data_IF_252862144564
#
_entry.id   IF_252862144564
#
_cell.length_a   1.000
_cell.length_b   1.000
_cell.length_c   1.000
_cell.angle_alpha   90.00
_cell.angle_beta   90.00
_cell.angle_gamma   90.00
#
_symmetry.space_group_name_H-M   'P 1'
#
loop_
_entity.id
_entity.type
_entity.pdbx_description
1 polymer ?
#
# COMPACT_ATOMS: atom_id res chain seq x y z
N UNK A 1 -1.88 -22.93 28.04
CA UNK A 1 -3.00 -22.54 26.98
C UNK A 1 -3.02 -23.25 25.87
N UNK A 2 -4.00 -23.64 25.42
CA UNK A 2 -4.03 -24.84 24.44
C UNK A 2 -3.79 -23.85 23.03
N UNK A 3 -2.98 -24.47 22.15
CA UNK A 3 -2.76 -24.13 21.19
C UNK A 3 -4.11 -24.00 20.29
N UNK A 4 -4.58 -22.81 19.47
CA UNK A 4 -5.83 -22.69 18.88
C UNK A 4 -6.02 -23.88 18.00
N UNK A 5 -7.08 -24.16 17.32
CA UNK A 5 -7.44 -25.59 16.64
C UNK A 5 -7.13 -24.89 15.25
N UNK A 6 -6.61 -24.14 15.13
CA UNK A 6 -6.29 -23.24 13.14
C UNK A 6 -4.52 -23.52 13.48
N UNK A 7 -3.73 -24.58 13.47
CA UNK A 7 -2.51 -24.75 12.94
C UNK A 7 -2.83 -24.41 11.28
N UNK A 8 -2.73 -23.29 10.45
CA UNK A 8 -2.80 -23.19 9.55
C UNK A 8 -2.09 -23.54 8.32
N UNK A 9 -2.81 -24.67 7.25
CA UNK A 9 -2.24 -25.30 6.92
C UNK A 9 -1.54 -24.53 5.82
N UNK A 10 -0.11 -24.27 5.38
CA UNK A 10 0.90 -23.53 5.14
C UNK A 10 0.36 -23.43 3.21
N UNK A 11 -0.03 -24.38 2.85
CA UNK A 11 -0.07 -24.70 1.45
C UNK A 11 -1.57 -24.75 1.01
N UNK A 12 -2.58 -24.32 1.38
CA UNK A 12 -3.88 -23.69 0.92
C UNK A 12 -4.44 -22.86 0.58
N UNK A 13 -3.83 -22.48 0.37
CA UNK A 13 -3.54 -20.64 -0.40
C UNK A 13 -2.98 -19.84 -1.49
N UNK A 14 -2.30 -20.94 -2.17
CA UNK A 14 -1.78 -21.02 -3.53
C UNK A 14 -2.37 -20.59 -4.61
N UNK A 15 -2.53 -19.73 -5.23
CA UNK A 15 -3.84 -19.09 -6.17
C UNK A 15 -2.92 -18.77 -7.87
N UNK A 16 -3.21 -19.42 -9.00
CA UNK A 16 -2.68 -19.03 -9.64
C UNK A 16 -3.09 -17.81 -10.59
N UNK A 17 -2.30 -17.08 -11.69
CA UNK A 17 -3.02 -15.58 -12.19
C UNK A 17 -4.34 -15.93 -12.64
N UNK A 18 -4.33 -17.17 -13.47
CA UNK A 18 -5.29 -17.49 -14.13
C UNK A 18 -6.69 -17.78 -13.14
N UNK A 19 -6.52 -18.64 -12.33
CA UNK A 19 -7.54 -18.49 -11.60
C UNK A 19 -8.03 -17.48 -10.53
N UNK A 20 -7.16 -16.38 -10.34
CA UNK A 20 -7.04 -15.00 -10.29
C UNK A 20 -8.37 -14.58 -11.18
N UNK A 21 -7.92 -14.28 -12.03
CA UNK A 21 -8.36 -13.72 -13.36
C UNK A 21 -9.21 -14.14 -14.18
N UNK A 22 -9.71 -15.61 -14.00
CA UNK A 22 -11.18 -16.43 -13.61
C UNK A 22 -12.17 -15.98 -12.16
N UNK A 23 -11.89 -15.71 -11.46
CA UNK A 23 -12.39 -15.33 -10.17
C UNK A 23 -13.16 -13.87 -10.74
N UNK A 24 -12.36 -12.88 -10.84
CA UNK A 24 -12.16 -11.50 -11.43
C UNK A 24 -13.28 -11.15 -12.34
N UNK A 25 -13.53 -12.35 -13.14
CA UNK A 25 -14.69 -12.61 -14.49
C UNK A 25 -16.00 -13.07 -14.14
N UNK A 26 -15.67 -14.03 -13.24
CA UNK A 26 -17.33 -14.45 -12.56
C UNK A 26 -17.64 -14.05 -11.03
N UNK A 27 -16.62 -13.08 -10.34
CA UNK A 27 -17.36 -12.80 -8.90
C UNK A 27 -18.15 -11.40 -9.32
N UNK A 28 -19.18 -11.41 -8.35
CA UNK A 28 -19.75 -9.89 -8.47
C UNK A 28 -19.90 -9.30 -7.23
N UNK A 29 -19.63 -10.21 -5.92
CA UNK A 29 -19.65 -9.59 -4.66
C UNK A 29 -18.12 -8.97 -4.29
N UNK A 30 -18.74 -7.49 -4.17
CA UNK A 30 -17.84 -6.51 -3.50
C UNK A 30 -16.30 -7.04 -2.49
N UNK A 31 -16.83 -8.04 -1.49
CA UNK A 31 -15.86 -8.20 -0.71
C UNK A 31 -14.98 -9.26 -0.91
N UNK A 32 -15.22 -10.17 -1.74
CA UNK A 32 -14.38 -10.97 -2.48
C UNK A 32 -13.30 -10.85 -3.60
N UNK A 33 -13.75 -9.54 -4.14
CA UNK A 33 -13.16 -8.45 -5.26
C UNK A 33 -12.07 -8.12 -4.73
N UNK A 34 -11.99 -7.60 -3.21
CA UNK A 34 -11.06 -6.66 -2.53
C UNK A 34 -9.62 -7.50 -2.30
N UNK A 35 -9.84 -8.68 -2.36
CA UNK A 35 -8.55 -9.64 -2.25
C UNK A 35 -8.25 -10.38 -3.60
N UNK A 36 -9.35 -10.47 -4.41
CA UNK A 36 -8.43 -10.93 -5.90
C UNK A 36 -7.65 -9.87 -6.48
N UNK A 37 -8.25 -8.50 -6.60
CA UNK A 37 -7.78 -7.62 -7.08
C UNK A 37 -6.48 -7.04 -7.24
N UNK A 38 -5.68 -7.13 -5.41
CA UNK A 38 -5.07 -6.76 -4.84
C UNK A 38 -4.18 -7.55 -5.53
N UNK A 39 -4.04 -8.83 -5.03
CA UNK A 39 -3.64 -10.49 -5.19
C UNK A 39 -2.89 -10.11 -6.59
N UNK A 40 -3.85 -10.57 -7.48
CA UNK A 40 -3.60 -10.56 -9.23
C UNK A 40 -2.58 -9.09 -9.38
N UNK A 41 -2.76 -8.30 -9.12
CA UNK A 41 -1.85 -6.86 -9.06
C UNK A 41 -0.79 -7.26 -8.35
N UNK A 42 -0.40 -8.19 -7.58
CA UNK A 42 0.84 -7.98 -6.92
C UNK A 42 1.40 -9.29 -7.38
N UNK A 43 1.17 -10.20 -8.19
CA UNK A 43 1.53 -11.50 -8.89
C UNK A 43 1.74 -10.88 -10.36
N UNK A 44 1.38 -10.03 -10.84
CA UNK A 44 1.83 -9.09 -12.07
C UNK A 44 2.96 -7.98 -11.59
N UNK A 45 2.93 -7.04 -10.69
CA UNK A 45 3.81 -6.45 -10.53
C UNK A 45 5.28 -7.44 -9.96
N UNK A 46 5.23 -8.90 -9.17
CA UNK A 46 6.11 -9.28 -9.04
C UNK A 46 7.12 -10.17 -10.72
N UNK A 47 6.06 -10.40 -11.07
CA UNK A 47 6.12 -10.81 -12.35
C UNK A 47 7.27 -9.64 -13.03
N UNK A 48 6.92 -8.42 -13.15
CA UNK A 48 7.44 -7.53 -14.06
C UNK A 48 8.96 -7.07 -13.24
N UNK A 49 9.26 -7.28 -11.99
CA UNK A 49 10.09 -6.98 -10.95
C UNK A 49 11.61 -8.46 -11.58
N UNK A 50 11.31 -9.79 -11.95
CA UNK A 50 11.85 -10.52 -12.14
C UNK A 50 12.33 -11.39 -13.69
N UNK A 51 11.21 -10.32 -14.51
CA UNK A 51 11.64 -10.17 -15.81
C UNK A 51 12.16 -9.17 -16.23
N UNK A 52 13.48 -9.34 -17.27
CA UNK A 52 13.84 -8.11 -17.31
C UNK A 52 13.75 -7.74 -19.34
N UNK A 53 12.86 -9.16 -20.10
CA UNK A 53 12.49 -9.09 -21.19
C UNK A 53 11.47 -8.69 -21.53
N UNK A 54 10.99 -7.34 -20.76
CA UNK A 54 9.63 -7.12 -20.95
C UNK A 54 9.29 -5.88 -20.85
N UNK A 55 8.85 -5.17 -21.98
CA UNK A 55 8.73 -3.66 -22.22
C UNK A 55 8.15 -2.54 -20.76
N UNK A 56 9.22 -2.21 -20.56
CA UNK A 56 8.06 -1.28 -19.29
C UNK A 56 7.18 -0.21 -19.63
N UNK A 57 7.89 0.47 -21.65
CA UNK A 57 6.93 1.21 -21.64
C UNK A 57 4.92 0.76 -21.95
N UNK A 58 5.09 -0.12 -22.33
CA UNK A 58 3.59 -0.99 -22.35
C UNK A 58 3.24 -1.58 -20.84
N UNK A 59 4.00 -2.29 -20.18
CA UNK A 59 3.22 -2.54 -19.27
C UNK A 59 3.15 -1.69 -18.36
N UNK A 60 3.58 -0.19 -18.12
CA UNK A 60 3.49 0.81 -16.98
C UNK A 60 1.92 1.73 -18.01
N UNK A 61 1.60 1.43 -19.25
CA UNK A 61 0.13 1.80 -19.51
C UNK A 61 -0.74 1.13 -18.84
N UNK A 62 -0.65 -0.52 -18.87
CA UNK A 62 -1.38 -1.41 -18.42
C UNK A 62 -1.47 -1.36 -16.62
N UNK A 63 -0.43 -1.36 -16.36
CA UNK A 63 -0.22 -1.25 -14.46
C UNK A 63 -1.06 0.28 -14.05
N UNK A 64 -0.94 1.33 -14.59
CA UNK A 64 -1.72 2.71 -14.58
C UNK A 64 -3.26 2.89 -14.63
N UNK A 65 -3.49 2.21 -15.88
CA UNK A 65 -4.95 1.52 -16.05
C UNK A 65 -5.66 0.93 -15.12
N UNK A 66 -5.02 -0.13 -14.53
CA UNK A 66 -5.06 -1.07 -13.61
C UNK A 66 -5.59 -0.13 -11.92
N UNK A 67 -4.34 0.62 -11.93
CA UNK A 67 -4.31 1.79 -10.69
C UNK A 67 -5.41 2.18 -10.75
N UNK A 68 -5.53 2.91 -11.67
CA UNK A 68 -6.93 3.91 -11.81
C UNK A 68 -8.20 3.33 -11.66
N UNK A 69 -8.28 2.35 -11.95
CA UNK A 69 -9.67 1.74 -12.03
C UNK A 69 -9.62 1.25 -10.70
N UNK A 70 -9.19 0.82 -10.24
CA UNK A 70 -8.82 0.14 -8.77
C UNK A 70 -8.88 1.21 -7.91
N UNK A 71 -8.43 2.70 -8.07
CA UNK A 71 -8.15 3.70 -6.99
C UNK A 71 -9.90 4.30 -7.28
N UNK A 72 -10.66 4.11 -8.08
CA UNK A 72 -11.78 4.25 -8.32
C UNK A 72 -12.88 3.46 -7.55
N UNK A 73 -12.45 2.24 -7.75
CA UNK A 73 -13.15 1.26 -7.07
C UNK A 73 -12.91 0.90 -5.66
N UNK A 74 -12.00 1.20 -4.89
CA UNK A 74 -12.02 1.35 -3.35
C UNK A 74 -12.47 2.38 -2.63
N UNK A 75 -12.26 3.27 -3.33
CA UNK A 75 -12.35 4.70 -2.68
C UNK A 75 -14.27 4.67 -2.98
N UNK A 76 -14.81 4.35 -3.80
CA UNK A 76 -16.06 4.40 -4.13
C UNK A 76 -16.93 2.91 -3.05
N UNK A 77 -16.00 2.43 -2.80
CA UNK A 77 -16.77 1.34 -1.68
C UNK A 77 -16.11 1.92 -0.74
N UNK A 78 -15.05 1.85 -0.48
CA UNK A 78 -15.29 2.78 1.30
C UNK A 78 -16.10 4.10 1.61
N UNK A 79 -15.61 5.13 0.69
CA UNK A 79 -16.43 6.54 1.69
C UNK A 79 -18.18 5.54 -0.03
N UNK A 80 -19.12 4.94 0.41
CA UNK A 80 -20.39 4.58 0.17
C UNK A 80 -20.86 5.31 -1.08
N UNK A 81 -19.98 5.69 -1.79
CA UNK A 81 -20.24 6.32 -3.30
C UNK A 81 -20.88 5.30 -4.37
N UNK A 82 -22.20 5.00 -4.19
CA UNK A 82 -22.68 3.23 -4.57
C UNK A 82 -22.75 3.75 -6.53
N UNK A 83 -23.33 5.29 -6.51
CA UNK A 83 -23.21 5.18 -7.89
C UNK A 83 -22.35 5.22 -8.62
N UNK A 84 -21.05 5.19 -8.18
CA UNK A 84 -19.78 5.44 -9.16
C UNK A 84 -19.34 4.32 -8.80
N UNK A 85 -19.42 3.31 -7.65
CA UNK A 85 -18.80 1.49 -7.30
C UNK A 85 -19.67 1.23 -8.62
N UNK A 86 -20.63 1.33 -8.92
CA UNK A 86 -20.91 0.50 -10.21
C UNK A 86 -20.10 0.63 -11.37
N UNK A 87 -19.70 1.32 -11.73
CA UNK A 87 -19.51 1.78 -12.89
C UNK A 87 -17.96 1.30 -12.73
N UNK A 88 -16.98 1.75 -11.51
CA UNK A 88 -15.82 1.59 -11.37
C UNK A 88 -15.84 -0.10 -11.23
N UNK A 89 -16.98 -1.27 -10.47
CA UNK A 89 -16.50 -2.07 -10.72
C UNK A 89 -16.35 -2.87 -12.31
N UNK A 90 -16.89 -2.57 -12.97
CA UNK A 90 -16.79 -2.60 -14.26
C UNK A 90 -15.54 -2.51 -15.10
N UNK A 91 -15.19 -0.84 -14.91
CA UNK A 91 -14.14 -0.60 -15.27
C UNK A 91 -12.70 -1.64 -14.60
N UNK A 92 -12.69 -1.75 -13.51
CA UNK A 92 -11.90 -2.61 -12.74
C UNK A 92 -11.88 -3.92 -13.56
N UNK A 93 -13.04 -4.61 -13.46
CA UNK A 93 -12.74 -5.63 -14.35
C UNK A 93 -12.21 -6.13 -15.91
N UNK A 94 -12.73 -4.53 -16.57
CA UNK A 94 -12.17 -4.34 -18.02
C UNK A 94 -10.64 -4.39 -17.76
N UNK A 95 -10.14 -3.17 -16.71
CA UNK A 95 -8.92 -3.18 -16.87
C UNK A 95 -7.67 -4.47 -16.44
N UNK A 96 -8.14 -5.54 -16.21
CA UNK A 96 -7.69 -6.94 -15.49
C UNK A 96 -7.83 -7.52 -17.08
N UNK A 97 -9.08 -8.00 -17.58
CA UNK A 97 -9.79 -9.23 -18.51
C UNK A 97 -8.78 -8.17 -20.15
N UNK A 98 -9.12 -7.08 -20.30
CA UNK A 98 -9.01 -6.88 -21.42
C UNK A 98 -6.54 -6.68 -21.60
N UNK A 99 -6.28 -6.74 -20.77
CA UNK A 99 -5.09 -6.82 -20.84
C UNK A 99 -4.69 -8.62 -20.34
N UNK A 100 -5.32 -9.63 -19.77
CA UNK A 100 -5.26 -10.87 -19.62
C UNK A 100 -3.76 -11.36 -19.92
N UNK A 101 -3.93 -11.77 -21.37
CA UNK A 101 -2.80 -12.34 -21.89
C UNK A 101 -1.32 -11.48 -21.14
N UNK A 102 -1.15 -10.48 -21.36
CA UNK A 102 -0.05 -9.52 -20.77
C UNK A 102 0.03 -9.85 -19.16
N UNK A 103 -1.00 -10.23 -18.40
CA UNK A 103 -0.79 -10.42 -17.26
C UNK A 103 -0.28 -11.74 -16.91
N UNK A 104 -0.93 -12.50 -17.59
CA UNK A 104 -0.68 -13.88 -17.60
C UNK A 104 0.78 -14.06 -18.02
N UNK A 105 1.56 -13.89 -19.01
CA UNK A 105 2.40 -14.33 -19.53
C UNK A 105 3.59 -13.59 -18.88
N UNK A 106 3.21 -12.36 -17.90
CA UNK A 106 4.64 -12.12 -17.09
C UNK A 106 4.41 -12.75 -15.77
N UNK A 107 3.30 -13.21 -15.38
CA UNK A 107 3.04 -14.07 -13.92
C UNK A 107 2.91 -15.18 -14.05
N UNK A 108 3.29 -15.82 -15.21
CA UNK A 108 4.03 -17.35 -15.04
C UNK A 108 4.63 -17.99 -13.92
N UNK A 109 4.23 -18.80 -13.64
CA UNK A 109 4.38 -20.04 -12.55
C UNK A 109 4.63 -19.20 -11.07
N UNK A 110 4.18 -18.13 -10.98
CA UNK A 110 3.71 -17.89 -9.46
C UNK A 110 2.20 -18.09 -8.62
N UNK A 111 2.20 -18.43 -7.71
CA UNK A 111 1.08 -18.33 -6.66
C UNK A 111 1.49 -17.09 -5.55
N UNK A 112 0.25 -16.48 -5.71
CA UNK A 112 -0.64 -15.77 -4.63
C UNK A 112 -0.82 -16.17 -3.29
N UNK A 113 -0.39 -15.25 -2.08
CA UNK A 113 -0.72 -15.40 -0.71
C UNK A 113 -2.30 -14.72 -0.86
N UNK A 114 -3.31 -15.07 -0.59
CA UNK A 114 -4.63 -14.86 -0.46
C UNK A 114 -4.40 -14.61 0.70
N UNK A 115 -4.17 -13.50 1.45
CA UNK A 115 -4.10 -13.00 2.83
C UNK A 115 -3.82 -11.55 2.80
N UNK A 116 -4.49 -10.48 2.04
CA UNK A 116 -4.39 -9.05 1.88
C UNK A 116 -5.77 -8.35 2.80
N UNK A 117 -5.38 -8.22 3.96
CA UNK A 117 -6.46 -7.56 4.89
C UNK A 117 -7.45 -8.32 4.79
N UNK A 118 -7.50 -9.72 5.05
CA UNK A 118 -9.25 -10.94 4.98
C UNK A 118 -9.67 -10.23 6.09
N UNK A 119 -9.20 -9.95 7.38
CA UNK A 119 -9.69 -10.12 8.45
C UNK A 119 -10.08 -8.60 9.12
N UNK A 120 -9.01 -7.91 8.02
CA UNK A 120 -9.34 -6.22 8.85
C UNK A 120 -9.68 -5.50 7.79
N UNK A 121 -11.02 -5.79 7.86
CA UNK A 121 -12.51 -4.65 6.96
C UNK A 121 -12.96 -3.56 7.60
N UNK A 122 -12.79 -3.73 9.04
CA UNK A 122 -13.79 -2.76 10.07
C UNK A 122 -12.48 -1.99 9.90
N UNK A 123 -10.83 -1.86 10.53
CA UNK A 123 -9.62 -1.22 10.41
C UNK A 123 -9.26 -0.23 9.09
N UNK A 124 -9.80 -1.22 7.67
CA UNK A 124 -9.74 -0.81 6.79
C UNK A 124 -10.46 0.54 6.50
N UNK A 125 -12.16 0.57 6.96
CA UNK A 125 -13.01 1.16 6.69
C UNK A 125 -12.78 2.58 7.95
N UNK A 126 -11.84 2.20 9.17
CA UNK A 126 -11.84 3.16 9.79
C UNK A 126 -10.53 3.87 9.39
N UNK A 127 -9.08 3.29 8.86
CA UNK A 127 -8.90 3.87 7.81
C UNK A 127 -9.10 4.90 7.25
N UNK A 128 -9.82 4.51 6.30
CA UNK A 128 -10.50 5.65 5.07
C UNK A 128 -11.10 6.86 6.05
N UNK A 129 -12.03 6.80 7.24
CA UNK A 129 -12.60 7.76 8.16
C UNK A 129 -11.60 8.90 8.21
N UNK A 130 -10.26 8.31 8.64
CA UNK A 130 -9.27 9.28 9.52
C UNK A 130 -8.32 10.01 7.82
N UNK A 131 -7.87 9.10 7.11
CA UNK A 131 -7.09 9.44 5.77
C UNK A 131 -8.02 10.26 5.33
N UNK A 132 -9.29 10.34 5.11
CA UNK A 132 -10.00 11.99 4.52
C UNK A 132 -10.02 12.95 5.44
N UNK A 133 -10.11 12.79 6.59
CA UNK A 133 -9.53 13.93 7.63
C UNK A 133 -8.28 14.46 7.05
N UNK A 134 -7.10 13.73 7.64
CA UNK A 134 -5.95 14.00 7.11
C UNK A 134 -5.71 14.68 6.19
N UNK A 135 -5.93 13.71 4.93
CA UNK A 135 -5.53 14.28 3.62
C UNK A 135 -6.32 16.09 3.34
N UNK A 136 -6.97 16.38 4.20
CA UNK A 136 -7.56 17.91 3.76
C UNK A 136 -6.63 18.86 4.01
N UNK A 137 -5.02 18.90 5.25
CA UNK A 137 -4.34 19.23 5.98
C UNK A 137 -2.66 19.06 4.97
N UNK A 138 -2.90 18.04 4.43
CA UNK A 138 -1.68 17.42 3.84
C UNK A 138 -1.62 17.86 2.02
N UNK A 139 -0.21 17.99 1.56
CA UNK A 139 -0.39 18.43 -0.04
C UNK A 139 0.95 17.24 -0.24
N UNK A 140 0.09 16.22 -0.84
CA UNK A 140 1.10 14.79 -1.05
C UNK A 140 0.60 15.21 -2.35
N UNK A 141 1.95 14.76 -3.18
CA UNK A 141 2.28 14.36 -4.91
C UNK A 141 2.50 13.19 -5.16
N UNK A 142 2.79 12.10 -4.36
CA UNK A 142 2.61 10.58 -5.06
C UNK A 142 2.38 9.64 -3.29
N UNK A 143 1.82 8.93 -3.79
CA UNK A 143 1.06 7.95 -2.78
C UNK A 143 1.78 6.42 -2.83
N UNK A 144 2.61 5.86 -2.15
CA UNK A 144 3.62 4.78 -1.84
C UNK A 144 3.15 3.69 -1.09
N UNK A 145 2.31 3.00 -1.83
CA UNK A 145 1.42 1.82 -0.83
C UNK A 145 2.82 0.39 -1.40
N UNK A 146 2.92 0.09 0.33
CA UNK A 146 4.43 -1.00 0.04
C UNK A 146 3.14 -2.34 0.24
N UNK A 147 4.02 -2.80 -1.45
CA UNK A 147 3.47 -4.19 -1.85
C UNK A 147 3.38 -5.64 -0.56
N UNK A 148 2.36 -5.75 -0.35
CA UNK A 148 0.90 -6.04 -0.94
C UNK A 148 0.23 -5.17 0.01
N UNK A 149 0.22 -5.80 1.12
CA UNK A 149 -0.54 -5.08 2.26
C UNK A 149 -1.34 -3.70 2.29
N UNK A 150 -0.26 -2.89 1.37
CA UNK A 150 -0.17 -1.14 1.91
C UNK A 150 -1.19 -0.77 -0.01
N UNK A 151 -1.72 -2.04 -0.82
CA UNK A 151 -2.33 -1.68 -2.22
C UNK A 151 -3.63 -1.37 -2.05
N UNK A 152 -4.56 -1.80 -1.22
CA UNK A 152 -6.08 -1.17 -0.47
C UNK A 152 -5.88 0.13 0.11
N UNK A 153 -5.20 0.20 1.07
CA UNK A 153 -5.43 1.42 1.29
C UNK A 153 -4.67 2.50 0.82
N UNK A 154 -3.41 2.07 -0.12
CA UNK A 154 -2.96 3.19 -1.36
C UNK A 154 -3.75 3.64 -2.15
N UNK A 155 -4.74 2.93 -3.08
CA UNK A 155 -6.26 2.86 -3.47
C UNK A 155 -7.08 4.38 -2.81
N UNK A 156 -7.61 3.54 -1.04
CA UNK A 156 -8.27 4.71 -0.61
C UNK A 156 -7.62 5.96 -0.74
N UNK A 157 -6.48 6.02 -0.17
CA UNK A 157 -5.36 7.38 -0.38
C UNK A 157 -5.56 8.21 -1.23
N UNK A 158 -5.50 7.56 -2.82
CA UNK A 158 -5.26 8.45 -3.72
C UNK A 158 -6.47 8.74 -4.29
N UNK A 159 -7.64 7.94 -4.21
CA UNK A 159 -9.05 8.40 -4.21
C UNK A 159 -9.60 9.80 -3.91
N UNK A 160 -8.79 10.25 -2.67
CA UNK A 160 -8.49 11.16 -2.00
C UNK A 160 -7.40 12.56 -2.42
N UNK A 161 -7.04 12.12 -3.36
CA UNK A 161 -5.83 13.04 -4.02
C UNK A 161 -5.18 12.45 -5.73
N UNK A 162 -6.46 12.85 -6.23
CA UNK A 162 -6.74 11.79 -7.90
C UNK A 162 -5.44 12.39 -8.71
N UNK A 163 -5.13 13.40 -8.38
CA UNK A 163 -4.01 14.43 -9.04
C UNK A 163 -2.61 13.27 -8.49
N UNK A 164 -2.58 12.78 -7.38
CA UNK A 164 -1.24 12.31 -6.96
C UNK A 164 -1.06 10.92 -7.44
N UNK A 165 0.09 11.03 -8.24
CA UNK A 165 1.19 9.68 -8.41
C UNK A 165 0.85 8.64 -7.41
N UNK A 166 0.54 7.70 -8.27
CA UNK A 166 0.75 6.23 -7.20
C UNK A 166 2.23 5.01 -8.33
N UNK A 167 2.85 5.10 -6.86
CA UNK A 167 3.73 4.18 -7.38
C UNK A 167 4.58 3.26 -5.93
N UNK A 168 3.61 2.20 -6.35
CA UNK A 168 4.17 1.00 -5.37
C UNK A 168 5.47 0.46 -5.37
N UNK A 169 5.75 0.16 -3.78
CA UNK A 169 7.26 -0.49 -3.72
C UNK A 169 6.68 -1.92 -3.48
N UNK A 170 7.93 -2.77 -4.04
CA UNK A 170 8.15 -4.48 -3.06
C UNK A 170 8.83 -4.35 -2.14
N UNK A 171 8.56 -4.72 -1.04
CA UNK A 171 9.61 -4.98 -0.27
C UNK A 171 9.57 -6.36 -0.14
N UNK A 172 10.99 -6.74 -0.49
CA UNK A 172 11.12 -8.30 0.10
C UNK A 172 11.89 -9.01 1.18
N UNK A 173 11.11 -9.96 2.19
CA UNK A 173 11.55 -10.87 3.03
C UNK A 173 11.96 -12.09 2.76
N UNK A 174 12.18 -12.31 1.12
CA UNK A 174 12.52 -13.80 0.57
C UNK A 174 13.09 -14.63 1.64
N UNK A 175 14.49 -14.05 1.79
CA UNK A 175 15.09 -14.38 2.67
C UNK A 175 14.71 -13.65 4.11
N UNK A 176 15.16 -13.72 5.46
CA UNK A 176 15.29 -13.43 6.94
C UNK A 176 16.30 -12.49 6.83
N UNK A 177 17.01 -12.31 5.85
CA UNK A 177 18.02 -11.12 6.03
C UNK A 177 18.24 -10.09 4.47
N UNK A 178 17.10 -10.14 3.96
CA UNK A 178 16.73 -9.91 2.40
C UNK A 178 16.00 -8.41 2.85
N UNK A 179 16.53 -7.90 3.00
CA UNK A 179 15.81 -5.87 2.93
C UNK A 179 15.66 -4.97 2.42
N UNK A 180 15.43 -5.49 1.06
CA UNK A 180 15.67 -4.54 -0.29
C UNK A 180 14.39 -4.15 -0.74
N UNK A 181 14.54 -3.00 -1.15
CA UNK A 181 13.03 -2.13 -2.41
C UNK A 181 13.42 -2.97 -3.82
N UNK A 182 12.08 -3.82 -4.10
CA UNK A 182 12.66 -4.27 -5.83
C UNK A 182 11.77 -3.41 -6.22
N UNK A 183 11.83 -3.11 -7.86
CA UNK A 183 10.97 -2.61 -8.43
C UNK A 183 11.42 -3.32 -9.91
N UNK A 184 10.50 -2.84 -11.06
CA UNK A 184 10.66 -3.99 -12.36
C UNK A 184 11.85 -3.10 -12.52
N UNK A 185 12.57 -4.35 -12.84
CA UNK A 185 14.56 -3.97 -13.60
C UNK A 185 14.06 -3.66 -14.66
N UNK A 186 13.17 -3.38 -15.54
CA UNK A 186 13.15 -2.81 -16.58
C UNK A 186 12.83 -1.35 -16.40
N UNK A 187 12.21 -0.84 -15.26
CA UNK A 187 12.10 0.45 -14.59
C UNK A 187 12.55 1.65 -14.97
N UNK A 188 12.67 2.82 -16.00
CA UNK A 188 13.67 3.85 -16.13
C UNK A 188 14.28 4.80 -14.57
N UNK A 189 15.19 4.74 -14.21
CA UNK A 189 15.28 5.39 -13.34
C UNK A 189 14.74 6.87 -13.02
N UNK A 190 14.80 7.65 -14.67
CA UNK A 190 13.80 9.15 -14.34
C UNK A 190 12.24 8.86 -13.84
N UNK A 191 11.38 7.45 -13.63
CA UNK A 191 10.25 7.40 -13.60
C UNK A 191 10.40 7.10 -12.13
N UNK A 192 11.44 6.65 -11.34
CA UNK A 192 11.38 6.49 -9.78
C UNK A 192 11.82 8.09 -9.43
N UNK A 193 12.59 8.66 -10.10
CA UNK A 193 12.81 10.31 -9.93
C UNK A 193 11.85 11.01 -9.93
N UNK A 194 11.08 10.81 -11.18
CA UNK A 194 9.70 11.55 -11.38
C UNK A 194 8.50 11.39 -9.96
N UNK A 195 8.85 10.55 -9.35
CA UNK A 195 7.80 10.19 -8.16
C UNK A 195 8.57 10.65 -6.96
N UNK A 196 9.55 10.86 -6.84
CA UNK A 196 10.28 11.48 -5.83
C UNK A 196 10.85 12.77 -5.63
N UNK A 197 11.41 12.91 -6.99
CA UNK A 197 12.51 13.95 -6.64
C UNK A 197 11.59 15.47 -6.33
N UNK A 198 11.90 16.28 -5.39
CA UNK A 198 10.95 17.20 -4.91
C UNK A 198 9.53 16.89 -4.49
N UNK A 199 8.89 15.53 -4.57
CA UNK A 199 7.53 15.66 -3.96
C UNK A 199 7.22 15.15 -2.25
N UNK A 200 6.13 15.79 -2.19
CA UNK A 200 5.83 15.44 -0.93
C UNK A 200 5.32 13.57 -1.11
N UNK A 201 5.50 12.80 -0.22
CA UNK A 201 5.30 11.34 -0.53
C UNK A 201 4.63 10.94 0.47
N UNK A 202 3.52 10.22 0.35
CA UNK A 202 2.69 9.41 1.77
C UNK A 202 3.36 7.69 1.37
N UNK A 203 3.92 7.28 2.29
CA UNK A 203 4.18 5.72 2.47
C UNK A 203 2.70 5.19 3.15
N UNK A 204 2.06 4.31 2.04
CA UNK A 204 1.09 3.39 3.07
C UNK A 204 1.35 1.70 3.27
N UNK A 205 0.95 1.47 4.15
CA UNK A 205 0.90 0.15 4.17
C UNK A 205 0.20 -0.33 5.67
N UNK A 206 0.37 -1.85 5.79
CA UNK A 206 -1.39 -2.41 6.46
C UNK A 206 -0.74 -2.24 7.58
N UNK A 207 0.51 -2.95 8.05
CA UNK A 207 0.68 -3.31 9.51
C UNK A 207 2.20 -2.71 9.88
N UNK A 208 2.33 -2.16 10.75
CA UNK A 208 3.20 -1.35 11.31
C UNK A 208 3.67 -2.30 12.85
N UNK A 209 4.81 -3.17 13.00
CA UNK A 209 4.97 -4.34 13.85
C UNK A 209 6.56 -3.52 14.21
N UNK A 210 7.83 -4.02 13.85
CA UNK A 210 9.11 -3.34 13.69
C UNK A 210 9.75 -2.19 13.00
N UNK A 211 8.66 -1.47 12.26
CA UNK A 211 9.27 -0.71 11.49
C UNK A 211 10.33 -1.06 10.37
N UNK A 212 10.87 -1.99 10.55
CA UNK A 212 11.89 -2.38 9.05
C UNK A 212 11.63 -2.09 7.93
N UNK A 213 10.37 -2.48 7.44
CA UNK A 213 9.98 -2.22 5.97
C UNK A 213 9.79 -0.64 5.65
N UNK A 214 9.02 -0.09 6.66
CA UNK A 214 9.09 1.07 6.53
C UNK A 214 10.19 2.61 6.93
N UNK A 215 10.81 1.78 7.83
CA UNK A 215 12.38 2.48 7.23
C UNK A 215 12.92 2.50 6.36
N UNK A 216 12.84 1.21 5.24
CA UNK A 216 13.57 1.36 4.34
C UNK A 216 13.16 2.41 2.94
N UNK A 217 11.81 2.14 3.24
CA UNK A 217 10.87 2.55 2.28
C UNK A 217 10.81 4.42 2.84
N UNK A 218 10.56 4.55 3.67
CA UNK A 218 11.54 6.38 3.62
C UNK A 218 13.05 6.56 3.63
N UNK A 219 13.81 5.63 4.31
CA UNK A 219 15.35 5.80 3.16
C UNK A 219 15.56 5.71 2.09
N UNK A 220 14.92 4.90 1.42
CA UNK A 220 14.40 5.10 -0.42
C UNK A 220 13.70 6.22 -0.96
N UNK A 221 12.77 6.82 -0.18
CA UNK A 221 12.43 7.77 -0.67
C UNK A 221 13.31 9.28 -0.30
N UNK A 222 13.83 9.60 0.69
CA UNK A 222 14.91 10.45 0.85
C UNK A 222 15.91 10.68 0.19
N UNK A 223 16.72 9.11 -0.20
CA UNK A 223 17.29 9.20 -1.06
C UNK A 223 17.51 9.37 -2.65
N UNK A 224 16.26 9.90 -2.79
CA UNK A 224 15.59 10.05 -4.12
C UNK A 224 15.11 11.20 -4.35
N UNK A 225 15.39 12.05 -3.58
CA UNK A 225 15.08 13.20 -3.32
C UNK A 225 13.77 13.83 -2.83
N UNK A 226 12.97 13.25 -1.96
CA UNK A 226 11.41 13.86 -1.41
C UNK A 226 11.87 15.13 -0.58
N UNK A 227 10.69 15.73 -0.92
CA UNK A 227 10.48 17.28 -0.07
C UNK A 227 10.32 16.56 1.73
N UNK A 228 9.12 15.63 1.74
CA UNK A 228 8.67 15.40 2.55
C UNK A 228 8.22 14.24 2.89
N UNK A 229 8.54 13.22 3.56
CA UNK A 229 7.45 11.72 4.00
C UNK A 229 6.52 11.92 5.00
N UNK A 230 5.70 11.14 4.63
CA UNK A 230 4.52 11.10 5.46
C UNK A 230 4.55 9.53 5.56
N UNK A 231 3.52 9.22 6.59
CA UNK A 231 3.52 7.25 6.75
C UNK A 231 1.99 7.57 6.84
N UNK A 232 1.21 6.87 6.12
CA UNK A 232 -0.24 6.39 7.14
C UNK A 232 -0.40 4.77 7.35
N UNK A 233 -1.04 3.96 8.20
CA UNK A 233 -1.07 2.76 8.39
C UNK A 233 -2.22 2.35 8.71
N UNK A 234 -2.54 1.22 8.56
CA UNK A 234 -3.89 0.51 8.49
C UNK A 234 -4.27 0.48 10.06
N UNK A 235 -2.80 -0.42 10.67
CA UNK A 235 -2.74 -1.05 12.20
C UNK A 235 -1.84 -0.97 12.88
N UNK A 236 -1.10 -0.68 13.79
CA UNK A 236 -0.39 -0.32 14.30
C UNK A 236 0.03 -1.00 15.80
N UNK A 237 1.15 -1.54 15.86
CA UNK A 237 1.24 -2.00 17.29
C UNK A 237 1.66 -0.32 18.02
N UNK A 238 0.63 -0.20 19.28
CA UNK A 238 1.52 1.24 19.67
C UNK A 238 2.73 0.90 20.88
N UNK A 239 3.34 0.29 21.05
CA UNK A 239 4.65 -0.74 21.98
C UNK A 239 5.82 -0.36 21.20
N UNK A 240 5.57 -0.21 19.98
CA UNK A 240 6.95 -0.35 19.47
C UNK A 240 7.16 1.50 18.13
N UNK A 241 6.05 2.22 18.68
CA UNK A 241 6.19 3.51 17.61
C UNK A 241 7.02 4.09 18.87
N UNK A 242 7.32 4.12 19.16
CA UNK A 242 9.03 5.11 20.20
C UNK A 242 10.50 4.84 19.26
N UNK A 243 9.92 3.57 19.32
CA UNK A 243 11.45 3.09 18.58
C UNK A 243 11.81 3.42 16.72
N UNK A 244 10.83 4.03 16.18
CA UNK A 244 10.54 4.42 14.90
C UNK A 244 11.32 5.60 14.84
N UNK A 245 10.49 6.68 15.67
CA UNK A 245 10.40 8.12 15.54
C UNK A 245 12.10 8.59 16.58
N UNK A 246 12.80 7.85 17.19
CA UNK A 246 13.80 8.11 17.76
C UNK A 246 15.27 7.85 16.45
N UNK A 247 14.85 7.18 15.54
CA UNK A 247 15.73 6.77 14.67
C UNK A 247 15.35 7.81 13.23
N UNK A 248 14.67 7.92 13.33
CA UNK A 248 14.17 8.92 12.00
C UNK A 248 14.68 10.28 12.51
N UNK A 249 15.20 11.69 10.74
CA UNK A 249 14.90 13.05 11.35
C UNK A 249 13.66 13.62 11.31
N UNK A 250 13.90 14.97 11.37
CA UNK A 250 13.09 15.50 11.80
C UNK A 250 11.72 16.17 10.43
N UNK A 251 12.49 15.00 9.23
CA UNK A 251 11.64 15.41 8.33
C UNK A 251 10.73 13.97 7.92
N UNK A 252 10.54 12.91 9.09
CA UNK A 252 9.97 12.45 9.11
C UNK A 252 8.65 12.42 9.70
N UNK A 253 7.37 11.95 9.64
CA UNK A 253 6.53 12.94 10.09
C UNK A 253 5.17 11.51 10.00
N UNK A 254 5.40 10.37 11.14
CA UNK A 254 3.75 9.59 10.67
C UNK A 254 2.98 9.73 11.10
N UNK A 255 1.80 9.61 10.52
CA UNK A 255 0.67 9.44 10.98
C UNK A 255 0.42 8.32 11.48
N UNK A 256 0.25 8.07 12.27
CA UNK A 256 -0.52 6.51 13.39
C UNK A 256 -1.43 6.72 14.08
N UNK A 257 -2.52 5.66 13.74
CA UNK A 257 -3.16 5.32 14.74
C UNK A 257 -2.91 4.29 16.02
N UNK A 258 -2.82 4.51 17.06
CA UNK A 258 -3.35 3.58 17.91
C UNK A 258 -4.87 2.94 17.93
N UNK A 259 -5.06 1.57 18.13
CA UNK A 259 -6.44 1.13 18.56
C UNK A 259 -6.61 0.85 19.78
N UNK A 260 -6.38 1.96 21.08
CA UNK A 260 -7.11 1.67 21.89
C UNK A 260 -8.51 1.60 21.78
N UNK A 261 -9.12 1.08 22.67
CA UNK A 261 -10.48 0.58 22.79
C UNK A 261 -11.17 1.86 22.99
N UNK A 262 -10.77 2.98 23.15
CA UNK A 262 -11.52 4.24 23.97
C UNK A 262 -12.29 5.07 22.87
N UNK A 263 -13.15 4.86 22.05
CA UNK A 263 -13.44 5.58 21.23
C UNK A 263 -13.50 7.40 21.27
N UNK A 264 -13.21 7.97 22.02
CA UNK A 264 -13.53 9.31 22.52
C UNK A 264 -11.88 10.28 22.28
N UNK A 265 -10.70 9.60 21.47
CA UNK A 265 -9.32 10.58 21.13
C UNK A 265 -9.15 9.93 19.83
N UNK A 266 -9.07 9.86 18.71
CA UNK A 266 -8.94 9.68 17.31
C UNK A 266 -8.28 11.07 17.61
N UNK A 267 -6.67 11.08 17.47
CA UNK A 267 -6.38 12.51 16.82
C UNK A 267 -4.91 11.82 16.05
N UNK A 268 -4.90 12.58 14.48
CA UNK A 268 -3.85 12.33 13.75
C UNK A 268 -2.53 13.47 14.94
N UNK A 269 -1.82 12.49 15.78
CA UNK A 269 -0.70 12.72 16.37
C UNK A 269 0.00 12.84 14.91
N UNK A 270 1.01 13.65 14.61
CA UNK A 270 2.10 13.99 13.74
C UNK A 270 3.03 13.35 14.84
N UNK A 271 3.86 12.38 15.50
CA UNK A 271 4.84 12.47 16.10
C UNK A 271 5.84 13.09 15.57
N UNK A 272 6.04 14.33 16.04
CA UNK A 272 7.33 15.13 16.05
C UNK A 272 8.38 14.88 16.93
N UNK A 273 9.30 14.73 16.15
CA UNK A 273 10.49 15.02 17.48
C UNK A 273 10.78 16.38 17.92
N UNK A 274 10.38 16.30 19.36
CA UNK A 274 10.34 17.43 20.66
C UNK A 274 11.51 17.88 20.77
N UNK A 275 12.98 17.34 20.02
CA UNK A 275 13.84 17.37 20.77
C UNK A 275 14.15 19.16 20.78
N UNK A 276 13.84 19.89 20.35
CA UNK A 276 14.41 21.04 20.88
C UNK A 276 13.43 22.10 22.50
N UNK A 277 12.17 21.28 22.62
CA UNK A 277 11.66 21.69 23.63
C UNK A 277 12.25 21.56 25.40
N UNK A 278 13.44 20.47 25.13
CA UNK A 278 14.05 20.09 26.20
C UNK A 278 15.45 20.46 26.37
N UNK A 279 15.32 21.53 26.08
CA UNK A 279 17.09 22.31 26.28
C UNK A 279 16.54 23.59 26.97
N UNK A 280 15.47 24.26 26.84
CA UNK A 280 14.73 25.34 27.81
C UNK A 280 14.38 25.32 29.07
N UNK A 281 14.21 23.84 29.80
CA UNK A 281 14.11 23.31 31.15
C UNK A 281 15.27 22.68 31.72
N UNK A 282 16.16 23.11 31.56
CA UNK A 282 17.52 22.54 32.25
C UNK A 282 18.53 24.03 32.45
N UNK A 283 18.40 25.22 32.10
CA UNK A 283 18.98 26.47 31.90
C UNK A 283 17.65 27.57 32.36
N UNK A 284 17.25 27.29 33.96
CA UNK A 284 16.02 27.99 34.82
C UNK A 284 16.51 27.14 36.03
#
# INVERSE_FOLDING_TARGET
MPRSKYALNWDEYRTTIEELLSKIEKEDEALFLRNIYPAALQLYYDGLIENEGYSWKRHSLIVNEIYGALTRLFGAFYFRNWGEFTIAKINAREAFLDNRNDIIEVSLNKDAKLRHLDNMVDEVEEYAKVIRKAMAHYSIDTIVPVASGGFEPGFIARYLKMEAGFFPLRYSHFAREDKNIMLPSAQPLRDVRGAFNGKNVLIVDDVFYRGGTLRTVYAFAVKNGSRRVYAALVSINPYRVGDLIERTDASFRIGSWLSSRDETSASFEILEDKTEEKQSAYDL
#
